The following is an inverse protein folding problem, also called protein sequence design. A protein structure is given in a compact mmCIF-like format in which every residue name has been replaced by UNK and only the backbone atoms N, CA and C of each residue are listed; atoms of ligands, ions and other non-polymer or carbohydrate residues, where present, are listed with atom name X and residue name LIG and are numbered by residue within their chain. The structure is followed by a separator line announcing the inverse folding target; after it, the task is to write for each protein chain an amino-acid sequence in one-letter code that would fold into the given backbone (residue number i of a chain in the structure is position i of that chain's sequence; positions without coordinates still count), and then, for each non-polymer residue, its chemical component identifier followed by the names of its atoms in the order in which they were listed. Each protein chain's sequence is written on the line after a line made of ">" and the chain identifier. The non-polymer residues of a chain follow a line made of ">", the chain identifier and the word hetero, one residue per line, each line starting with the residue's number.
data_IF_282975338018
#
_entry.id   IF_282975338018
#
_cell.length_a   1.000
_cell.length_b   1.000
_cell.length_c   1.000
_cell.angle_alpha   90.00
_cell.angle_beta   90.00
_cell.angle_gamma   90.00
#
_symmetry.space_group_name_H-M   'P 1'
#
loop_
_entity.id
_entity.type
_entity.pdbx_description
1 polymer ?
#
# COMPACT_ATOMS: atom_id res chain seq x y z
N UNK A 1 -3.96 -19.84 1.04
CA UNK A 1 -3.83 -18.53 1.97
C UNK A 1 -5.58 -17.52 1.23
N UNK A 2 -5.91 -16.99 2.04
CA UNK A 2 -7.07 -16.59 1.88
C UNK A 2 -6.11 -14.72 1.70
N UNK A 3 -7.60 -14.04 1.08
CA UNK A 3 -7.08 -12.72 0.74
C UNK A 3 -6.79 -11.80 1.85
N UNK A 4 -7.14 -11.90 2.66
CA UNK A 4 -6.65 -10.96 4.38
C UNK A 4 -5.30 -11.28 4.45
N UNK A 5 -4.97 -12.81 3.93
CA UNK A 5 -3.65 -12.99 4.75
C UNK A 5 -2.43 -12.13 3.52
N UNK A 6 -3.09 -12.27 2.38
CA UNK A 6 -2.19 -12.00 1.07
C UNK A 6 -2.52 -9.95 1.28
N UNK A 7 -3.50 -9.50 1.86
CA UNK A 7 -3.27 -8.07 2.44
C UNK A 7 -2.27 -8.16 3.39
N UNK A 8 -2.39 -8.61 4.26
CA UNK A 8 -1.65 -8.61 5.40
C UNK A 8 0.13 -8.41 5.26
N UNK A 9 0.36 -9.26 4.04
CA UNK A 9 1.75 -9.45 3.47
C UNK A 9 2.12 -8.66 2.62
N UNK A 10 0.94 -7.71 2.07
CA UNK A 10 1.41 -6.87 1.05
C UNK A 10 1.88 -5.12 1.93
N UNK A 11 1.12 -5.24 2.93
CA UNK A 11 1.11 -4.03 4.13
C UNK A 11 2.81 -4.41 4.80
N UNK A 12 3.25 -5.71 5.23
CA UNK A 12 4.46 -6.05 5.65
C UNK A 12 5.84 -5.93 4.44
N UNK A 13 5.22 -5.87 3.20
CA UNK A 13 6.35 -5.19 2.36
C UNK A 13 5.98 -4.25 2.25
N UNK A 14 5.40 -3.27 2.38
CA UNK A 14 6.14 -1.44 2.72
C UNK A 14 6.77 -1.75 3.67
N UNK A 15 6.16 -2.41 5.30
CA UNK A 15 6.94 -2.28 6.52
C UNK A 15 8.36 -2.33 6.25
N UNK A 16 8.53 -3.40 5.62
CA UNK A 16 9.70 -4.01 5.53
C UNK A 16 10.47 -3.47 4.41
N UNK A 17 10.10 -2.56 3.58
CA UNK A 17 10.79 -2.50 2.10
C UNK A 17 11.20 -3.49 1.97
N UNK A 18 10.19 -4.52 1.56
CA UNK A 18 10.49 -6.23 0.44
C UNK A 18 9.97 -5.60 -0.55
N UNK A 19 11.01 -5.64 -1.85
CA UNK A 19 10.24 -5.27 -2.86
C UNK A 19 10.19 -6.60 -3.47
N UNK A 20 10.91 -7.38 -3.53
CA UNK A 20 10.78 -9.07 -3.82
C UNK A 20 9.65 -9.68 -3.74
N UNK A 21 8.71 -9.33 -2.19
CA UNK A 21 7.46 -9.69 -1.48
C UNK A 21 6.54 -9.00 -2.45
N UNK A 22 6.41 -7.91 -2.53
CA UNK A 22 5.44 -6.96 -4.14
C UNK A 22 5.73 -7.64 -5.13
N UNK A 23 6.64 -7.65 -5.49
CA UNK A 23 6.77 -8.47 -6.62
C UNK A 23 6.20 -9.76 -7.07
N UNK A 24 5.74 -10.67 -5.61
CA UNK A 24 5.31 -11.72 -5.47
C UNK A 24 3.94 -11.72 -5.76
N UNK A 25 3.38 -10.78 -4.77
CA UNK A 25 1.86 -10.59 -4.93
C UNK A 25 1.11 -10.39 -5.57
N UNK A 26 2.02 -9.65 -6.56
CA UNK A 26 1.35 -8.45 -7.54
C UNK A 26 1.74 -8.94 -9.14
N UNK A 27 0.64 -8.61 -9.95
CA UNK A 27 0.34 -9.23 -11.30
C UNK A 27 1.34 -8.03 -12.00
N UNK A 28 2.35 -8.75 -12.41
CA UNK A 28 2.81 -7.11 -13.65
C UNK A 28 2.32 -6.46 -14.37
N UNK A 29 1.26 -6.91 -14.59
CA UNK A 29 0.27 -5.85 -15.23
C UNK A 29 -0.61 -5.76 -14.79
N UNK A 30 -0.44 -5.36 -13.72
CA UNK A 30 -1.50 -4.75 -12.47
C UNK A 30 -1.65 -3.34 -12.37
N UNK A 31 -2.67 -2.77 -12.22
CA UNK A 31 -3.01 -1.02 -12.52
C UNK A 31 -2.98 -0.89 -11.11
N UNK A 32 -2.49 0.59 -10.88
CA UNK A 32 -2.70 0.84 -9.51
C UNK A 32 -2.87 2.26 -9.67
N UNK A 33 -4.07 3.27 -8.58
CA UNK A 33 -4.38 4.50 -8.84
C UNK A 33 -4.23 4.77 -7.54
N UNK A 34 -4.04 5.94 -7.43
CA UNK A 34 -4.25 6.98 -5.69
C UNK A 34 -5.13 8.15 -6.37
N UNK A 35 -6.08 8.22 -5.41
CA UNK A 35 -7.00 9.12 -5.28
C UNK A 35 -7.88 9.58 -6.33
N UNK A 36 -8.54 8.45 -7.32
CA UNK A 36 -8.98 8.94 -8.45
C UNK A 36 -7.84 9.56 -9.80
N UNK A 37 -6.45 9.36 -9.99
CA UNK A 37 -5.46 9.76 -10.46
C UNK A 37 -5.53 8.89 -11.59
N UNK A 38 -4.39 9.47 -12.49
CA UNK A 38 -3.49 8.03 -13.31
C UNK A 38 -3.06 7.14 -12.98
N UNK A 39 -3.65 6.40 -13.64
CA UNK A 39 -3.27 4.92 -13.44
C UNK A 39 -1.83 4.83 -13.43
N UNK A 40 -0.89 3.70 -12.70
CA UNK A 40 0.43 3.87 -12.95
C UNK A 40 0.12 1.72 -13.27
N UNK A 41 1.15 1.53 -12.46
CA UNK A 41 1.96 0.39 -12.87
C UNK A 41 2.21 -0.41 -11.51
N UNK A 42 2.72 -1.47 -11.00
CA UNK A 42 3.81 -2.45 -10.08
C UNK A 42 4.81 -1.39 -10.04
N UNK A 43 5.76 -0.69 -10.66
CA UNK A 43 7.14 0.21 -10.43
C UNK A 43 6.47 1.19 -9.97
N UNK A 44 5.05 1.50 -9.68
CA UNK A 44 5.06 2.95 -9.04
C UNK A 44 4.71 2.65 -7.54
N UNK A 45 5.03 0.69 -6.91
CA UNK A 45 4.46 0.55 -5.63
C UNK A 45 6.07 0.39 -5.29
N UNK A 46 6.83 0.14 -6.18
CA UNK A 46 8.12 -0.23 -5.57
C UNK A 46 9.01 1.22 -5.56
N UNK A 47 8.77 2.20 -6.95
CA UNK A 47 9.25 3.25 -6.54
C UNK A 47 8.53 3.85 -5.63
N UNK A 48 7.72 3.47 -4.77
CA UNK A 48 7.35 4.51 -3.17
C UNK A 48 8.03 4.05 -2.28
N UNK A 49 8.38 2.48 -2.18
CA UNK A 49 9.36 1.38 -1.57
C UNK A 49 10.48 2.34 -1.34
N UNK A 50 11.36 2.17 -2.55
CA UNK A 50 12.60 2.54 -2.74
C UNK A 50 12.62 4.19 -2.34
N UNK A 51 12.02 5.43 -2.57
CA UNK A 51 11.77 6.35 -2.14
C UNK A 51 11.83 6.12 -0.26
N UNK A 52 10.86 5.58 0.34
CA UNK A 52 10.00 5.75 1.59
C UNK A 52 12.11 5.35 2.33
N UNK A 53 12.89 4.05 1.61
CA UNK A 53 14.24 3.12 1.93
C UNK A 53 14.97 4.72 1.92
N UNK A 54 14.94 5.21 1.02
CA UNK A 54 16.33 6.30 0.81
C UNK A 54 16.68 7.39 1.83
N UNK A 55 14.79 8.13 1.59
CA UNK A 55 14.93 8.82 2.98
C UNK A 55 14.53 8.65 4.26
N UNK A 56 14.79 7.01 4.79
CA UNK A 56 14.80 6.52 5.79
C UNK A 56 13.34 6.98 6.52
N UNK A 57 12.21 6.63 5.91
CA UNK A 57 11.56 7.22 6.41
C UNK A 57 10.58 5.58 6.55
N UNK A 58 10.31 5.48 7.99
CA UNK A 58 9.66 4.16 8.53
C UNK A 58 8.20 4.35 8.04
N UNK A 59 7.47 2.98 7.87
CA UNK A 59 5.87 3.11 7.50
C UNK A 59 4.89 2.12 8.39
N UNK A 60 4.13 2.39 9.47
CA UNK A 60 3.40 1.60 10.12
C UNK A 60 1.76 1.62 9.60
N UNK A 61 1.43 0.48 9.44
CA UNK A 61 -0.24 0.32 9.55
C UNK A 61 -0.75 -0.17 10.67
N UNK A 62 -1.68 0.38 11.05
CA UNK A 62 -2.72 0.13 12.33
C UNK A 62 -4.00 -0.20 11.80
N UNK A 63 -4.59 -0.63 12.55
CA UNK A 63 -6.37 -0.11 12.49
C UNK A 63 -6.79 -1.14 11.71
N UNK A 64 -6.72 -1.41 11.06
CA UNK A 64 -6.78 -2.52 10.01
C UNK A 64 -8.15 -3.16 10.09
N UNK A 65 -8.79 -3.18 8.94
CA UNK A 65 -10.64 -3.45 9.25
C UNK A 65 -11.00 -3.57 6.95
N UNK A 66 -11.50 -4.44 7.01
CA UNK A 66 -11.60 -5.08 5.75
C UNK A 66 -12.88 -5.61 5.89
N UNK A 67 -13.17 -5.55 4.44
CA UNK A 67 -14.57 -6.33 4.03
C UNK A 67 -14.19 -7.44 2.72
N UNK A 68 -14.34 -8.56 2.73
CA UNK A 68 -13.39 -9.33 1.78
C UNK A 68 -14.68 -9.70 0.87
N UNK A 69 -14.53 -9.98 -0.39
CA UNK A 69 -15.49 -10.56 -1.06
C UNK A 69 -14.35 -12.11 -2.00
N UNK A 70 -15.11 -12.00 -3.07
CA UNK A 70 -14.67 -13.53 -3.58
C UNK A 70 -13.32 -13.20 -4.04
N UNK A 71 -13.47 -12.22 -5.05
CA UNK A 71 -11.83 -11.70 -6.12
C UNK A 71 -11.51 -10.07 -5.23
N UNK A 72 -12.02 -9.44 -4.40
CA UNK A 72 -11.39 -8.36 -3.96
C UNK A 72 -12.13 -8.01 -2.51
N UNK A 73 -11.30 -7.23 -1.71
CA UNK A 73 -10.87 -6.58 -0.56
C UNK A 73 -10.85 -5.72 -0.66
N UNK A 74 -11.93 -4.82 0.11
CA UNK A 74 -11.80 -3.06 0.23
C UNK A 74 -11.32 -3.57 2.01
N UNK A 75 -10.08 -2.35 2.55
CA UNK A 75 -9.39 -2.43 3.16
C UNK A 75 -9.55 -0.78 3.60
N UNK A 76 -9.87 -0.46 4.88
CA UNK A 76 -9.42 0.65 5.87
C UNK A 76 -8.43 0.25 7.01
N UNK A 77 -6.98 1.50 6.96
CA UNK A 77 -6.21 1.15 7.83
C UNK A 77 -5.83 2.48 8.15
N UNK A 78 -4.81 2.77 9.11
CA UNK A 78 -4.11 4.20 9.32
C UNK A 78 -3.19 3.97 8.86
N UNK A 79 -1.83 4.77 7.88
CA UNK A 79 -0.79 4.66 7.79
C UNK A 79 -0.54 5.85 8.51
N UNK A 80 1.08 5.68 9.01
CA UNK A 80 1.61 6.52 9.81
C UNK A 80 3.31 6.46 9.17
N UNK A 81 3.40 7.64 8.96
CA UNK A 81 5.13 8.11 8.39
C UNK A 81 5.86 8.59 9.15
N UNK A 82 7.00 7.75 9.43
CA UNK A 82 8.19 8.39 10.39
C UNK A 82 9.17 8.58 10.11
N UNK A 83 10.00 10.07 10.11
CA UNK A 83 10.66 10.21 10.06
C UNK A 83 12.19 9.93 10.82
N UNK A 84 13.34 9.90 10.54
CA UNK A 84 14.53 9.46 11.20
C UNK A 84 14.73 10.52 12.65
N UNK A 85 13.81 11.77 12.34
CA UNK A 85 14.12 12.57 13.81
C UNK A 85 12.96 12.48 14.58
N UNK A 86 12.38 11.25 14.49
CA UNK A 86 10.95 10.89 15.02
C UNK A 86 9.35 11.99 14.87
N UNK A 87 9.87 13.48 13.71
CA UNK A 87 8.27 13.58 13.44
C UNK A 87 7.36 11.95 12.67
N UNK A 88 6.12 12.69 12.82
CA UNK A 88 5.16 11.59 12.15
C UNK A 88 3.99 12.44 11.49
N UNK A 89 3.62 11.49 10.82
CA UNK A 89 2.37 11.99 10.18
C UNK A 89 1.83 10.83 9.84
N UNK A 90 0.28 11.15 10.56
CA UNK A 90 -0.61 9.63 9.80
C UNK A 90 -2.48 10.10 9.32
N UNK A 91 -2.31 9.06 8.28
CA UNK A 91 -3.74 9.21 7.80
C UNK A 91 -4.64 8.20 7.48
N UNK A 92 -5.97 8.30 7.63
CA UNK A 92 -6.66 7.24 7.00
C UNK A 92 -6.64 7.23 5.63
N UNK A 93 -6.81 5.54 5.03
CA UNK A 93 -6.96 5.06 4.15
C UNK A 93 -7.67 4.04 3.60
N UNK A 94 -8.45 4.15 2.65
CA UNK A 94 -9.35 3.01 2.31
C UNK A 94 -9.02 2.90 0.64
N UNK A 95 -8.63 1.55 0.26
CA UNK A 95 -8.00 1.07 -0.66
C UNK A 95 -9.26 -0.35 -1.03
N UNK A 96 -9.24 -0.42 -2.42
CA UNK A 96 -10.01 -1.54 -3.14
C UNK A 96 -8.93 -2.33 -3.63
N UNK A 97 -8.40 -4.21 -3.82
CA UNK A 97 -8.08 -4.57 -4.32
C UNK A 97 -8.05 -5.36 -4.77
N UNK A 98 -8.59 -5.86 -6.34
CA UNK A 98 -9.17 -7.13 -6.92
C UNK A 98 -8.02 -7.85 -6.78
N UNK A 99 -8.22 -9.14 -7.35
CA UNK A 99 -6.95 -10.50 -7.07
C UNK A 99 -7.98 -11.31 -8.35
N UNK A 100 -6.64 -12.08 -9.16
CA UNK A 100 -6.74 -13.25 -10.21
C UNK A 100 -7.10 -14.48 -9.30
N UNK A 101 -6.95 -15.37 -10.24
CA UNK A 101 -7.28 -16.97 -10.13
C UNK A 101 -6.19 -17.18 -9.05
N UNK A 102 -5.12 -17.00 -9.32
CA UNK A 102 -3.73 -17.43 -8.89
C UNK A 102 -3.57 -16.39 -7.68
N UNK A 103 -4.52 -15.55 -7.33
CA UNK A 103 -4.15 -14.58 -5.76
C UNK A 103 -3.16 -13.68 -5.65
N UNK A 104 -2.87 -13.19 -7.59
CA UNK A 104 -2.52 -11.78 -7.39
C UNK A 104 -3.14 -10.97 -8.13
N UNK A 105 -2.89 -9.90 -7.10
CA UNK A 105 -3.70 -8.45 -7.06
C UNK A 105 -3.27 -7.93 -8.72
N UNK A 106 -4.26 -7.48 -9.34
CA UNK A 106 -4.19 -7.15 -10.76
C UNK A 106 -4.81 -5.39 -10.78
N UNK A 107 -5.59 -5.22 -9.77
CA UNK A 107 -5.98 -3.65 -9.60
C UNK A 107 -5.79 -3.50 -7.94
N UNK A 108 -5.41 -2.43 -8.00
CA UNK A 108 -5.18 -1.74 -6.39
C UNK A 108 -5.71 0.27 -6.48
N UNK A 109 -6.77 0.08 -6.21
CA UNK A 109 -7.20 1.73 -5.95
C UNK A 109 -7.62 2.10 -4.77
N UNK A 110 -6.29 3.20 -4.24
CA UNK A 110 -6.00 3.88 -2.95
C UNK A 110 -6.38 5.18 -2.97
N UNK A 111 -7.18 5.84 -1.56
CA UNK A 111 -7.96 6.87 -1.03
C UNK A 111 -7.26 7.07 0.24
N UNK A 112 -6.61 8.38 0.20
CA UNK A 112 -5.57 9.08 0.96
C UNK A 112 -5.73 10.07 1.21
N UNK A 113 -5.61 10.61 2.22
CA UNK A 113 -5.30 12.04 2.71
C UNK A 113 -4.19 12.49 2.58
N UNK A 114 -3.53 13.14 1.45
CA UNK A 114 -2.39 13.75 1.25
C UNK A 114 -1.58 14.80 1.86
N UNK A 115 -3.09 15.54 2.31
CA UNK A 115 -2.83 16.96 2.75
C UNK A 115 -2.15 16.70 4.24
N UNK A 116 -2.56 15.21 4.53
CA UNK A 116 -1.96 14.98 6.46
C UNK A 116 -0.94 14.67 6.02
N UNK A 117 -0.33 14.38 5.01
CA UNK A 117 0.99 14.21 5.09
C UNK A 117 2.11 14.73 4.36
N UNK A 118 1.39 15.94 3.58
CA UNK A 118 1.89 17.00 3.12
C UNK A 118 3.23 17.73 3.87
N UNK A 119 3.05 18.31 4.82
CA UNK A 119 4.28 18.32 6.10
C UNK A 119 5.56 17.50 5.86
N UNK A 120 5.15 16.72 6.16
CA UNK A 120 6.26 15.31 6.40
C UNK A 120 7.32 15.08 5.17
N UNK A 121 6.63 14.59 4.11
CA UNK A 121 7.32 14.97 2.70
C UNK A 121 7.87 16.01 2.07
N UNK A 122 7.61 16.85 2.77
CA UNK A 122 8.01 18.03 2.24
C UNK A 122 9.88 18.43 2.82
#
# INVERSE_FOLDING_TARGET
>A
MDLGERMDLLTHAFEREDVDLVRSLVSPDARVRRNNGEERDVDMLIATILGLEEAEVAVKYTDVRRVIGDDAVAEQHVVTLIKPDGTSASSEVCLVARFDADGLVTRLDEYVDTSAMAGLLE
#
